data_IF_535429354662
#
_entry.id   IF_535429354662
#
_cell.length_a   1.000
_cell.length_b   1.000
_cell.length_c   1.000
_cell.angle_alpha   90.00
_cell.angle_beta   90.00
_cell.angle_gamma   90.00
#
_symmetry.space_group_name_H-M   'P 1'
#
loop_
_entity.id
_entity.type
_entity.pdbx_description
1 polymer ?
#
# COMPACT_ATOMS: atom_id res chain seq x y z
N UNK A 1 -22.24 24.88 -4.62
CA UNK A 1 -21.27 24.24 -3.82
C UNK A 1 -19.54 25.01 -4.37
N UNK A 2 -19.16 25.76 -3.53
CA UNK A 2 -17.66 26.03 -3.79
C UNK A 2 -16.70 25.04 -3.76
N UNK A 3 -15.97 24.81 -4.55
CA UNK A 3 -14.68 24.15 -4.60
C UNK A 3 -14.01 24.72 -3.80
N UNK A 4 -13.21 23.96 -2.87
CA UNK A 4 -11.84 24.11 -2.26
C UNK A 4 -11.14 24.77 -2.88
N UNK A 5 -10.70 26.74 -2.71
CA UNK A 5 -10.26 26.86 -3.55
C UNK A 5 -8.48 27.14 -3.40
N UNK A 6 -8.30 26.17 -2.58
CA UNK A 6 -6.74 25.53 -2.12
C UNK A 6 -7.35 24.28 -0.80
N UNK A 7 -6.38 23.30 -1.20
CA UNK A 7 -6.39 22.11 -0.21
C UNK A 7 -6.09 20.77 -0.59
N UNK A 8 -6.28 20.17 0.52
CA UNK A 8 -6.18 18.47 0.03
C UNK A 8 -7.52 17.04 0.70
N UNK A 9 -7.87 16.79 -0.56
CA UNK A 9 -9.08 15.76 -0.04
C UNK A 9 -8.81 14.77 -0.67
N UNK A 10 -9.08 14.07 0.86
CA UNK A 10 -8.62 12.69 0.93
C UNK A 10 -9.79 11.92 1.10
N UNK A 11 -9.93 10.42 -0.13
CA UNK A 11 -11.13 9.57 -0.20
C UNK A 11 -10.49 8.34 0.12
N UNK A 12 -10.97 7.61 1.39
CA UNK A 12 -10.93 6.08 1.84
C UNK A 12 -11.91 5.12 0.86
N UNK A 13 -11.18 4.02 -0.06
CA UNK A 13 -11.72 3.39 -0.64
C UNK A 13 -11.59 2.02 -0.16
N UNK A 14 -11.65 1.81 0.96
CA UNK A 14 -10.71 0.58 1.76
C UNK A 14 -11.88 -0.58 1.81
N UNK A 15 -11.76 -1.87 1.56
CA UNK A 15 -12.74 -3.07 1.59
C UNK A 15 -11.90 -4.06 2.37
N UNK A 16 -12.70 -4.77 3.48
CA UNK A 16 -11.81 -5.32 4.24
C UNK A 16 -11.10 -7.05 2.96
N UNK A 17 -10.36 -7.48 3.68
CA UNK A 17 -9.92 -8.96 2.63
C UNK A 17 -9.49 -8.19 1.06
N UNK A 18 -9.77 -7.04 0.43
CA UNK A 18 -9.25 -6.68 -0.81
C UNK A 18 -7.75 -6.87 -1.28
N UNK A 19 -7.92 -7.53 -1.90
CA UNK A 19 -6.92 -7.35 -3.16
C UNK A 19 -7.02 -6.72 -4.23
N UNK A 20 -5.95 -6.62 -5.55
CA UNK A 20 -5.64 -5.76 -6.52
C UNK A 20 -6.58 -5.96 -7.20
N UNK A 21 -7.02 -7.58 -7.11
CA UNK A 21 -8.31 -8.59 -7.93
C UNK A 21 -10.05 -7.41 -7.80
N UNK A 22 -9.98 -7.16 -6.28
CA UNK A 22 -11.05 -6.63 -6.10
C UNK A 22 -11.28 -5.04 -6.94
N UNK A 23 -10.42 -4.71 -6.88
CA UNK A 23 -10.37 -2.90 -7.55
C UNK A 23 -10.62 -3.54 -9.55
N UNK A 24 -10.15 -4.34 -9.53
CA UNK A 24 -10.22 -4.50 -11.10
C UNK A 24 -11.45 -4.98 -11.80
N UNK A 25 -12.72 -4.38 -11.72
CA UNK A 25 -13.86 -4.56 -12.05
C UNK A 25 -14.30 -3.12 -12.75
N UNK A 26 -14.95 -2.80 -14.05
CA UNK A 26 -15.31 -1.44 -14.50
C UNK A 26 -16.13 -0.54 -13.67
N UNK A 27 -16.84 -1.28 -12.79
CA UNK A 27 -17.40 -0.80 -11.81
C UNK A 27 -16.90 0.22 -10.64
N UNK A 28 -15.93 -0.63 -10.28
CA UNK A 28 -14.64 0.27 -9.39
C UNK A 28 -13.86 0.91 -10.16
N UNK A 29 -13.13 1.03 -11.38
CA UNK A 29 -12.71 1.73 -12.14
C UNK A 29 -13.29 3.10 -12.59
N UNK A 30 -14.40 3.01 -12.77
CA UNK A 30 -15.16 3.68 -13.07
C UNK A 30 -15.60 4.79 -11.55
N UNK A 31 -16.11 4.25 -10.23
CA UNK A 31 -16.13 4.99 -9.16
C UNK A 31 -14.55 5.65 -8.71
N UNK A 32 -13.55 5.02 -9.41
CA UNK A 32 -12.52 5.89 -8.85
C UNK A 32 -12.57 7.15 -9.72
N UNK A 33 -12.52 6.47 -10.87
CA UNK A 33 -12.02 8.09 -12.37
C UNK A 33 -13.21 9.39 -11.73
N UNK A 34 -14.54 8.77 -10.83
CA UNK A 34 -15.22 9.86 -10.86
C UNK A 34 -14.97 11.14 -9.94
N UNK A 35 -13.68 10.50 -9.05
CA UNK A 35 -13.46 11.46 -8.30
C UNK A 35 -12.24 12.65 -8.80
N UNK A 36 -11.45 12.11 -10.00
CA UNK A 36 -10.54 12.69 -10.55
C UNK A 36 -9.60 13.26 -9.69
N UNK A 37 -9.05 12.22 -9.07
CA UNK A 37 -7.88 11.82 -7.81
C UNK A 37 -6.20 12.77 -8.87
N UNK A 38 -5.81 13.36 -8.19
CA UNK A 38 -4.26 13.53 -8.45
C UNK A 38 -3.38 12.76 -8.45
N UNK A 39 -3.53 12.26 -7.03
CA UNK A 39 -2.91 10.80 -6.83
C UNK A 39 -3.68 9.95 -6.28
N UNK A 40 -3.49 8.66 -6.38
CA UNK A 40 -3.81 7.20 -6.02
C UNK A 40 -2.79 6.69 -5.33
N UNK A 41 -2.94 6.03 -4.10
CA UNK A 41 -1.67 5.47 -3.20
C UNK A 41 -2.45 4.09 -3.04
N UNK A 42 -1.79 2.98 -3.80
CA UNK A 42 -2.39 1.80 -3.81
C UNK A 42 -1.25 0.62 -2.68
N UNK A 43 -2.07 0.34 -1.73
CA UNK A 43 -1.62 -0.36 -0.39
C UNK A 43 -2.38 -1.68 -0.69
N UNK A 44 -1.84 -2.46 -0.63
CA UNK A 44 -1.92 -4.05 -1.23
C UNK A 44 -0.89 -4.70 -0.98
N UNK A 45 -1.34 -6.16 -0.81
CA UNK A 45 -0.18 -7.46 -0.24
C UNK A 45 -0.29 -8.00 0.47
N UNK A 46 -0.53 -7.31 1.77
CA UNK A 46 -0.86 -8.02 3.07
C UNK A 46 -2.22 -9.76 2.82
N UNK A 47 -3.56 -9.14 1.54
CA UNK A 47 -4.10 -9.96 1.60
C UNK A 47 -3.71 -11.23 0.53
N UNK A 48 -2.87 -10.69 -0.27
CA UNK A 48 -2.14 -11.62 -0.91
C UNK A 48 -1.12 -12.25 -0.45
N UNK A 49 -0.25 -11.75 0.30
CA UNK A 49 0.30 -12.71 1.09
C UNK A 49 -0.14 -13.81 1.85
N UNK A 50 -1.18 -13.75 2.48
CA UNK A 50 -2.48 -14.48 3.52
C UNK A 50 -3.13 -15.37 2.69
N UNK A 51 -3.10 -15.42 1.27
CA UNK A 51 -3.70 -16.24 0.44
C UNK A 51 -2.84 -17.77 0.17
N UNK A 52 -3.49 -19.31 0.24
CA UNK A 52 -2.66 -20.16 0.08
C UNK A 52 -2.55 -20.67 -1.12
N UNK A 53 -3.03 -19.92 -2.48
CA UNK A 53 -2.63 -19.96 -3.60
C UNK A 53 -1.83 -19.05 -4.45
N UNK A 54 -1.25 -18.25 -3.58
CA UNK A 54 -0.17 -17.44 -3.53
C UNK A 54 0.91 -17.96 -4.93
N UNK A 55 1.08 -16.98 -5.97
CA UNK A 55 1.73 -17.36 -6.70
C UNK A 55 2.89 -16.31 -7.18
N UNK A 56 3.76 -15.92 -7.40
CA UNK A 56 4.41 -14.64 -7.38
C UNK A 56 4.08 -13.87 -8.75
N UNK A 57 4.10 -14.70 -10.07
CA UNK A 57 4.06 -14.20 -11.51
C UNK A 57 2.31 -13.74 -11.55
N UNK A 58 1.55 -13.96 -10.80
CA UNK A 58 -0.03 -14.31 -10.94
C UNK A 58 0.04 -12.75 -10.16
N UNK A 59 0.47 -12.63 -9.28
CA UNK A 59 0.76 -11.32 -8.61
C UNK A 59 0.87 -9.91 -9.37
N UNK A 60 2.20 -10.09 -9.55
CA UNK A 60 2.72 -9.00 -10.89
C UNK A 60 1.75 -8.55 -11.88
N UNK A 61 1.44 -10.16 -12.28
CA UNK A 61 0.10 -9.72 -13.51
C UNK A 61 -0.89 -8.93 -12.79
N UNK A 62 -1.31 -9.21 -11.59
CA UNK A 62 -2.69 -8.24 -11.46
C UNK A 62 -2.56 -7.23 -10.64
N UNK A 63 -1.25 -6.61 -9.98
CA UNK A 63 -0.90 -5.28 -10.06
C UNK A 63 -0.86 -4.67 -11.14
N UNK A 64 -0.32 -5.19 -13.09
CA UNK A 64 -0.14 -4.51 -13.80
C UNK A 64 -1.58 -4.85 -14.50
N UNK A 65 -2.51 -5.74 -14.61
CA UNK A 65 -3.71 -5.27 -15.08
C UNK A 65 -4.73 -3.82 -14.00
N UNK A 66 -4.51 -3.89 -12.77
CA UNK A 66 -4.99 -2.79 -12.18
C UNK A 66 -4.87 -1.42 -12.18
N UNK A 67 -3.40 -1.47 -12.57
CA UNK A 67 -2.92 0.28 -12.73
C UNK A 67 -2.63 0.12 -14.42
N UNK A 68 -3.16 -0.56 -15.23
CA UNK A 68 -3.54 -0.60 -16.70
C UNK A 68 -4.80 -0.39 -16.92
N UNK A 69 -5.69 -0.22 -16.27
CA UNK A 69 -7.24 -0.07 -15.99
C UNK A 69 -7.03 1.18 -15.46
N UNK A 70 -6.20 1.39 -14.05
CA UNK A 70 -6.26 2.81 -13.84
C UNK A 70 -5.88 4.26 -14.29
N UNK A 71 -4.73 3.92 -15.00
CA UNK A 71 -3.99 4.91 -16.14
C UNK A 71 -4.90 5.02 -17.14
N UNK A 72 -5.33 3.86 -18.15
CA UNK A 72 -6.70 4.57 -18.89
C UNK A 72 -7.66 5.02 -18.44
N UNK A 73 -7.91 5.27 -17.35
CA UNK A 73 -9.11 5.72 -16.72
C UNK A 73 -8.93 7.40 -16.41
N UNK A 74 -7.80 7.40 -15.65
CA UNK A 74 -7.15 8.59 -15.02
C UNK A 74 -5.57 8.74 -15.52
N UNK A 75 -5.53 9.50 -16.72
CA UNK A 75 -4.41 9.38 -17.76
C UNK A 75 -3.26 10.41 -16.90
N UNK A 76 -3.90 11.31 -16.07
CA UNK A 76 -3.10 12.56 -15.89
C UNK A 76 -2.51 12.18 -13.90
N UNK A 77 -3.32 11.09 -13.78
CA UNK A 77 -2.91 10.85 -12.19
C UNK A 77 -1.64 9.94 -11.87
N UNK A 78 -1.02 10.87 -10.59
CA UNK A 78 0.29 10.10 -10.22
C UNK A 78 0.07 8.46 -9.40
N UNK A 79 0.87 7.74 -9.33
CA UNK A 79 0.81 6.27 -8.63
C UNK A 79 1.93 5.81 -7.57
N UNK A 80 1.15 6.27 -6.50
CA UNK A 80 2.01 5.58 -5.05
C UNK A 80 1.86 4.29 -4.84
N UNK A 81 3.01 3.49 -4.93
CA UNK A 81 2.65 2.01 -4.76
C UNK A 81 3.29 1.78 -2.60
N UNK A 82 2.63 1.60 -1.83
CA UNK A 82 3.09 0.65 -0.75
C UNK A 82 2.90 -0.46 -0.72
N UNK A 83 4.51 -0.71 0.10
CA UNK A 83 4.67 -2.58 0.69
C UNK A 83 3.47 -2.75 1.40
N UNK A 84 3.36 -3.78 2.40
CA UNK A 84 2.69 -3.88 3.10
C UNK A 84 3.56 -4.19 4.45
N UNK A 85 2.77 -3.66 5.68
CA UNK A 85 3.40 -3.54 6.76
C UNK A 85 4.51 -4.99 7.66
N UNK A 86 4.18 -6.09 7.15
CA UNK A 86 4.41 -7.59 7.86
C UNK A 86 3.10 -7.84 8.54
N UNK A 87 3.35 -9.17 8.61
CA UNK A 87 2.14 -9.91 9.52
C UNK A 87 2.45 -11.42 9.76
N UNK A 88 1.91 -12.14 10.80
CA UNK A 88 2.36 -13.52 10.84
C UNK A 88 0.92 -14.31 10.07
N UNK A 89 1.65 -15.65 10.01
CA UNK A 89 0.59 -16.92 9.21
C UNK A 89 0.89 -17.89 10.13
N UNK A 90 -0.50 -18.46 9.92
CA UNK A 90 -0.66 -20.03 10.91
C UNK A 90 -1.42 -19.51 12.00
N UNK A 91 -1.45 -20.76 13.08
CA UNK A 91 -2.46 -21.04 14.00
C UNK A 91 -2.17 -20.15 15.33
N UNK A 92 -2.51 -19.80 16.75
CA UNK A 92 -1.84 -18.94 17.28
C UNK A 92 -0.46 -19.62 17.91
N UNK A 93 -0.65 -20.58 18.14
CA UNK A 93 0.97 -21.87 19.00
C UNK A 93 2.06 -21.94 17.73
N UNK A 94 1.38 -22.31 16.42
CA UNK A 94 2.73 -21.88 15.96
C UNK A 94 2.61 -21.16 14.44
N UNK A 95 2.15 -19.94 14.91
CA UNK A 95 2.21 -18.72 14.42
C UNK A 95 3.99 -18.38 14.06
N UNK A 96 4.37 -18.17 12.68
CA UNK A 96 5.62 -17.65 12.46
C UNK A 96 5.18 -16.59 11.51
N UNK A 97 6.65 -15.52 11.17
CA UNK A 97 6.60 -14.67 10.05
C UNK A 97 5.87 -14.84 8.85
N UNK A 98 5.12 -13.89 8.66
CA UNK A 98 4.58 -14.50 6.85
C UNK A 98 5.61 -14.35 6.11
N UNK A 99 6.47 -15.76 5.54
CA UNK A 99 7.45 -15.38 4.20
C UNK A 99 7.18 -14.46 2.94
N UNK A 100 6.13 -14.79 2.82
CA UNK A 100 5.30 -14.35 1.22
C UNK A 100 5.49 -12.45 1.62
N UNK A 101 5.05 -12.66 2.60
CA UNK A 101 5.84 -10.99 2.73
C UNK A 101 6.83 -10.08 2.25
N UNK A 102 7.82 -10.52 2.32
CA UNK A 102 8.84 -10.15 1.91
C UNK A 102 9.28 -10.22 0.26
N UNK A 103 8.40 -11.36 -0.68
CA UNK A 103 8.30 -11.50 -1.71
C UNK A 103 7.24 -10.59 -2.35
N UNK A 104 6.36 -10.13 -2.07
CA UNK A 104 4.96 -9.75 -2.10
C UNK A 104 5.54 -7.61 -2.19
N UNK A 105 6.55 -7.52 -1.06
CA UNK A 105 7.21 -6.20 -1.34
C UNK A 105 8.32 -6.39 -2.23
N UNK A 106 9.15 -7.35 -2.39
CA UNK A 106 10.16 -7.42 -3.40
C UNK A 106 9.31 -6.92 -4.82
N UNK A 107 8.44 -7.45 -5.21
CA UNK A 107 7.54 -7.30 -6.43
C UNK A 107 7.04 -6.08 -6.43
N UNK A 108 6.13 -5.60 -5.39
CA UNK A 108 5.83 -4.17 -5.57
C UNK A 108 6.83 -2.79 -5.52
N UNK A 109 8.02 -3.20 -5.03
CA UNK A 109 8.96 -2.34 -5.48
C UNK A 109 9.57 -2.53 -7.23
N UNK A 110 9.62 -3.85 -7.38
CA UNK A 110 10.72 -4.19 -8.72
C UNK A 110 9.58 -3.60 -9.91
N UNK A 111 8.49 -3.83 -9.54
CA UNK A 111 7.30 -3.36 -10.00
C UNK A 111 7.27 -1.88 -10.28
N UNK A 112 7.41 -0.98 -9.36
CA UNK A 112 7.31 0.40 -9.19
C UNK A 112 8.85 0.76 -9.90
N UNK A 113 9.81 0.23 -9.93
CA UNK A 113 10.89 0.60 -10.65
C UNK A 113 10.93 0.51 -11.86
N UNK A 114 10.42 -0.41 -12.70
CA UNK A 114 10.30 -0.54 -13.46
C UNK A 114 9.16 0.05 -14.50
N UNK A 115 7.85 1.01 -13.86
CA UNK A 115 7.34 1.74 -14.53
C UNK A 115 7.52 2.68 -14.24
N UNK A 116 8.76 3.69 -13.42
CA UNK A 116 9.03 5.04 -12.87
C UNK A 116 8.21 5.36 -12.02
N UNK A 117 7.31 4.76 -11.22
CA UNK A 117 6.38 4.73 -10.46
C UNK A 117 7.27 5.22 -9.00
N UNK A 118 6.54 5.93 -8.03
CA UNK A 118 7.03 6.04 -6.48
C UNK A 118 6.51 4.76 -5.95
N UNK A 119 7.17 4.58 -4.90
CA UNK A 119 7.09 3.03 -4.32
C UNK A 119 7.56 3.80 -2.85
N UNK A 120 6.48 3.68 -1.92
CA UNK A 120 7.04 3.80 -0.31
C UNK A 120 6.99 2.28 0.58
N UNK A 121 8.25 2.09 0.89
CA UNK A 121 8.44 -0.03 1.62
C UNK A 121 8.41 0.50 3.15
N UNK A 122 7.64 0.70 3.23
CA UNK A 122 6.85 0.45 4.78
C UNK A 122 7.23 -0.49 5.57
N UNK A 123 7.51 -2.30 4.64
CA UNK A 123 8.26 -2.99 5.07
C UNK A 123 9.28 -3.03 5.52
N UNK A 124 10.25 -2.24 5.03
CA UNK A 124 11.70 -2.02 5.30
C UNK A 124 11.68 -1.16 6.29
N UNK A 125 10.91 0.44 6.30
CA UNK A 125 11.01 1.17 7.49
C UNK A 125 10.48 0.75 8.76
N UNK A 126 9.86 -0.12 8.94
CA UNK A 126 9.46 -0.83 9.89
C UNK A 126 10.12 -2.31 10.67
N UNK A 127 11.37 -2.19 9.92
CA UNK A 127 12.48 -3.32 9.87
C UNK A 127 12.44 -4.85 8.91
N UNK A 128 11.99 -4.94 8.42
CA UNK A 128 11.62 -5.60 6.97
C UNK A 128 11.71 -6.97 7.45
N UNK A 129 12.30 -8.14 6.98
CA UNK A 129 11.86 -9.69 7.54
C UNK A 129 12.09 -9.80 8.83
N UNK A 130 13.57 -8.87 9.44
CA UNK A 130 14.22 -9.79 10.78
C UNK A 130 12.83 -9.07 11.68
N UNK A 131 12.55 -7.66 11.52
CA UNK A 131 12.44 -7.08 12.44
C UNK A 131 10.85 -6.39 12.50
N UNK A 132 10.47 -6.43 11.57
CA UNK A 132 8.85 -5.83 11.52
C UNK A 132 8.24 -6.10 12.27
N UNK A 133 7.56 -7.54 11.86
CA UNK A 133 7.25 -8.29 12.86
C UNK A 133 6.84 -8.08 14.46
N UNK A 134 8.37 -7.92 14.73
CA UNK A 134 8.48 -8.31 15.97
C UNK A 134 8.55 -6.46 16.45
N UNK A 135 8.73 -5.60 15.45
CA UNK A 135 8.43 -4.47 16.38
C UNK A 135 6.86 -3.70 16.53
N UNK A 136 6.27 -4.44 16.26
CA UNK A 136 4.41 -4.14 15.82
C UNK A 136 4.22 -4.73 17.47
N UNK A 137 4.87 -6.74 17.30
CA UNK A 137 4.47 -6.86 18.37
C UNK A 137 4.84 -6.43 19.93
N UNK A 138 6.18 -6.53 20.07
CA UNK A 138 6.67 -5.62 20.78
C UNK A 138 6.57 -4.03 21.58
N UNK A 139 5.84 -3.40 20.59
CA UNK A 139 5.03 -1.99 20.91
C UNK A 139 3.14 -2.11 21.16
N UNK A 140 3.22 -3.49 20.92
CA UNK A 140 1.56 -3.58 21.35
C UNK A 140 0.97 -3.32 19.75
N UNK A 141 1.14 -2.73 18.95
CA UNK A 141 0.48 -2.28 17.94
C UNK A 141 -0.01 -3.21 16.49
N UNK A 142 0.25 -4.47 17.23
CA UNK A 142 -0.18 -5.51 16.50
C UNK A 142 -1.73 -6.57 17.01
N UNK A 143 -2.46 -6.47 16.61
CA UNK A 143 -4.07 -7.45 16.87
C UNK A 143 -3.40 -8.92 17.28
N UNK A 144 -4.13 -9.53 18.46
CA UNK A 144 -3.86 -10.85 18.72
C UNK A 144 -4.15 -11.77 17.37
N UNK A 145 -4.78 -11.42 16.72
CA UNK A 145 -4.26 -12.50 15.29
C UNK A 145 -2.96 -12.61 15.03
N UNK A 146 -2.69 -11.15 15.00
CA UNK A 146 -1.30 -10.77 14.04
C UNK A 146 -1.10 -10.63 12.47
N UNK A 147 -2.11 -9.66 12.07
CA UNK A 147 -2.64 -9.45 10.67
C UNK A 147 -3.01 -8.11 10.83
N UNK A 148 -3.95 -7.54 12.36
CA UNK A 148 -4.55 -6.93 11.95
C UNK A 148 -4.13 -5.53 12.95
N UNK A 149 -3.61 -4.37 12.69
CA UNK A 149 -3.21 -3.18 14.08
C UNK A 149 -4.45 -3.06 14.63
N UNK A 150 -3.69 -2.82 15.70
CA UNK A 150 -4.80 -1.90 16.74
C UNK A 150 -4.70 -0.33 16.14
N UNK A 151 -5.60 0.75 16.79
CA UNK A 151 -6.27 2.08 16.08
C UNK A 151 -4.27 2.69 16.54
N UNK A 152 -3.79 2.65 17.18
CA UNK A 152 -2.19 3.18 17.65
C UNK A 152 -1.51 3.06 16.65
N UNK A 153 -1.39 1.61 16.30
CA UNK A 153 -0.67 0.71 14.97
C UNK A 153 -1.37 1.36 13.61
N UNK A 154 -2.24 1.61 12.91
CA UNK A 154 -2.98 2.29 12.32
C UNK A 154 -2.41 3.49 12.19
N UNK A 155 -2.80 4.35 13.51
CA UNK A 155 -1.89 5.72 13.60
C UNK A 155 -0.65 5.78 13.06
N UNK A 156 0.11 5.14 13.92
CA UNK A 156 1.86 5.17 13.26
C UNK A 156 1.73 4.90 11.53
N UNK A 157 1.25 4.00 11.14
CA UNK A 157 1.57 3.59 9.83
C UNK A 157 1.10 4.95 8.91
N UNK A 158 -0.13 5.38 9.23
CA UNK A 158 -0.53 7.14 8.78
C UNK A 158 0.64 7.91 9.06
N UNK A 159 1.40 8.57 9.81
CA UNK A 159 1.97 9.13 10.49
C UNK A 159 3.59 8.89 9.57
N UNK A 160 3.26 7.82 9.64
CA UNK A 160 5.27 7.51 9.14
C UNK A 160 4.80 7.56 7.25
N UNK A 161 3.58 7.14 6.90
CA UNK A 161 3.65 7.45 5.70
C UNK A 161 3.44 8.83 5.07
N UNK A 162 2.38 10.04 6.50
CA UNK A 162 2.71 11.08 6.02
C UNK A 162 3.88 12.15 6.56
N UNK A 163 4.65 11.93 7.29
CA UNK A 163 6.16 12.20 7.38
C UNK A 163 7.03 12.30 5.87
N UNK A 164 6.57 10.77 5.26
CA UNK A 164 7.85 10.71 4.28
C UNK A 164 7.14 11.58 2.88
N UNK A 165 5.58 11.85 2.99
CA UNK A 165 5.23 12.59 1.77
C UNK A 165 5.65 14.14 1.70
N UNK A 166 5.80 14.48 3.02
CA UNK A 166 6.08 15.89 3.90
C UNK A 166 7.15 16.01 3.40
N UNK A 167 8.79 14.71 3.61
CA UNK A 167 9.84 15.33 3.61
C UNK A 167 10.24 15.16 1.85
N UNK A 168 9.12 14.34 1.13
CA UNK A 168 9.82 14.44 0.19
C UNK A 168 9.44 15.84 -1.02
N UNK A 169 7.90 16.46 -0.80
CA UNK A 169 7.96 17.63 -0.69
C UNK A 169 8.23 18.92 -0.46
N UNK A 170 9.20 18.67 0.71
CA UNK A 170 10.06 19.68 1.05
C UNK A 170 11.66 19.34 0.15
N UNK A 171 11.62 18.75 0.36
CA UNK A 171 12.91 18.08 -0.60
C UNK A 171 12.76 18.92 -2.21
N UNK A 172 11.41 18.57 -2.50
CA UNK A 172 10.86 18.52 -4.08
C UNK A 172 11.14 20.03 -4.61
N UNK A 173 10.69 21.13 -3.09
CA UNK A 173 10.33 22.38 -3.06
C UNK A 173 12.18 23.07 -3.42
N UNK A 174 12.91 22.32 -2.25
CA UNK A 174 14.47 22.56 -2.16
C UNK A 174 14.70 23.18 -3.15
N UNK A 175 14.69 21.91 -4.03
CA UNK A 175 15.26 22.22 -5.68
C UNK A 175 15.10 23.29 -6.67
N UNK A 176 14.01 23.86 -6.01
CA UNK A 176 13.59 24.86 -7.27
C UNK A 176 12.92 24.45 -8.15
N UNK A 177 12.44 23.25 -8.97
CA UNK A 177 11.97 22.83 -10.36
C UNK A 177 10.52 23.04 -9.85
N UNK A 178 10.24 24.73 -10.17
CA UNK A 178 8.93 24.89 -10.25
C UNK A 178 8.61 23.84 -12.09
#
# INVERSE_FOLDING_TARGET
DALPISGLVYHIMGVNGATCVTFTTENKIKEIAALRPDLIILSFGTNEAHSRRYLAPVHEMQIDRLLSMLKKACPETVFLLTTPPGAYVGRRRSRVINPRTVTVSRIIREYARKHGMAVWDMYTVVGGKTDACKNWTRNHLLRADGIHFTPEGYRLQGNLLHQALIKAYNEYVATGLE
#
